data_IF_905302241455
#
_entry.id   IF_905302241455
#
_cell.length_a   1.000
_cell.length_b   1.000
_cell.length_c   1.000
_cell.angle_alpha   90.00
_cell.angle_beta   90.00
_cell.angle_gamma   90.00
#
_symmetry.space_group_name_H-M   'P 1'
#
loop_
_entity.id
_entity.type
_entity.pdbx_description
1 polymer ?
#
# COMPACT_ATOMS: atom_id res chain seq x y z
N UNK A 1 -39.57 -13.36 49.23
CA UNK A 1 -40.09 -14.29 48.20
C UNK A 1 -39.31 -13.11 47.01
N UNK A 2 -37.80 -13.38 47.21
CA UNK A 2 -36.67 -12.06 46.28
C UNK A 2 -36.28 -12.81 45.08
N UNK A 3 -36.91 -12.74 44.30
CA UNK A 3 -36.33 -13.11 42.99
C UNK A 3 -35.37 -11.60 42.20
N UNK A 4 -34.03 -12.24 43.22
CA UNK A 4 -32.84 -11.97 42.58
C UNK A 4 -32.21 -12.91 40.57
N UNK A 5 -32.65 -11.57 39.49
CA UNK A 5 -32.32 -11.36 38.42
C UNK A 5 -30.96 -11.70 38.74
N UNK A 6 -30.21 -13.05 37.82
CA UNK A 6 -28.52 -13.10 37.96
C UNK A 6 -29.14 -12.20 36.62
N UNK A 7 -28.34 -11.37 36.50
CA UNK A 7 -27.15 -10.25 35.21
C UNK A 7 -26.27 -11.17 34.75
N UNK A 8 -26.30 -12.28 33.93
CA UNK A 8 -25.19 -12.73 33.24
C UNK A 8 -24.59 -11.40 32.39
N UNK A 9 -23.32 -11.26 33.01
CA UNK A 9 -21.92 -10.70 32.46
C UNK A 9 -21.68 -11.51 31.52
N UNK A 10 -22.47 -10.67 30.04
CA UNK A 10 -21.78 -11.42 28.99
C UNK A 10 -20.32 -10.61 28.70
N UNK A 11 -19.27 -11.60 28.86
CA UNK A 11 -17.94 -11.53 28.89
C UNK A 11 -18.19 -11.47 27.31
N UNK A 12 -17.33 -9.77 26.57
CA UNK A 12 -17.15 -9.64 25.67
C UNK A 12 -15.65 -9.78 25.35
N UNK A 13 -15.19 -10.53 25.19
CA UNK A 13 -13.97 -11.53 24.30
C UNK A 13 -14.21 -11.80 23.14
N UNK A 14 -14.91 -11.07 22.78
CA UNK A 14 -14.65 -11.61 20.93
C UNK A 14 -13.58 -10.33 20.33
N UNK A 15 -12.69 -10.64 20.39
CA UNK A 15 -11.59 -10.18 19.24
C UNK A 15 -12.45 -10.42 17.86
N UNK A 16 -13.02 -8.92 17.39
CA UNK A 16 -13.58 -9.28 16.19
C UNK A 16 -12.16 -9.79 15.50
N UNK A 17 -12.49 -11.06 14.87
CA UNK A 17 -11.30 -11.45 13.13
C UNK A 17 -11.75 -11.30 11.99
N UNK A 18 -11.09 -10.60 11.37
CA UNK A 18 -11.32 -10.15 10.07
C UNK A 18 -10.90 -10.96 9.11
N UNK A 19 -11.92 -11.52 8.04
CA UNK A 19 -11.71 -12.53 7.16
C UNK A 19 -11.73 -12.54 6.23
N UNK A 20 -11.05 -12.91 4.82
CA UNK A 20 -11.37 -12.37 3.64
C UNK A 20 -12.77 -12.35 3.21
N UNK A 21 -13.05 -11.34 2.59
CA UNK A 21 -14.42 -10.89 1.75
C UNK A 21 -15.10 -9.86 2.89
N UNK A 22 -14.57 -9.32 3.96
CA UNK A 22 -15.09 -8.49 4.88
C UNK A 22 -15.38 -7.23 4.86
N UNK A 23 -16.17 -6.54 4.76
CA UNK A 23 -16.52 -5.04 3.95
C UNK A 23 -16.58 -4.05 5.10
N UNK A 24 -16.09 -2.88 4.83
CA UNK A 24 -16.51 -1.72 5.97
C UNK A 24 -16.68 -0.42 5.30
N UNK A 25 -17.32 -0.37 5.76
CA UNK A 25 -17.95 1.22 5.26
C UNK A 25 -17.23 2.28 6.58
N UNK A 26 -16.74 3.44 5.84
CA UNK A 26 -16.37 4.53 6.37
C UNK A 26 -16.11 5.81 5.82
N UNK A 27 -17.59 6.07 6.07
CA UNK A 27 -18.53 6.90 5.68
C UNK A 27 -18.87 6.97 4.20
N UNK A 28 -18.46 7.32 3.15
CA UNK A 28 -18.82 7.44 1.97
C UNK A 28 -17.43 5.95 1.60
N UNK A 29 -15.80 5.88 1.80
CA UNK A 29 -15.81 4.98 1.43
C UNK A 29 -15.99 3.12 2.23
N UNK A 30 -15.42 2.83 1.19
CA UNK A 30 -15.37 1.18 1.36
C UNK A 30 -13.96 1.08 1.93
N UNK A 31 -13.69 -0.05 2.72
CA UNK A 31 -12.60 -0.66 2.97
C UNK A 31 -13.06 -2.32 2.91
N UNK A 32 -12.29 -3.29 2.14
CA UNK A 32 -12.43 -4.66 1.95
C UNK A 32 -10.82 -5.28 2.43
N UNK A 33 -11.55 -6.42 2.94
CA UNK A 33 -10.28 -7.57 3.29
C UNK A 33 -10.31 -8.54 2.26
N UNK A 34 -9.65 -8.46 1.30
CA UNK A 34 -9.22 -9.37 0.13
C UNK A 34 -7.76 -9.17 -0.69
N UNK A 35 -7.82 -10.00 -1.56
CA UNK A 35 -7.03 -10.41 -2.33
C UNK A 35 -7.09 -8.99 -3.44
N UNK A 36 -5.89 -8.45 -4.04
CA UNK A 36 -6.12 -7.32 -4.81
C UNK A 36 -5.77 -7.89 -6.23
N UNK A 37 -5.59 -9.30 -6.22
CA UNK A 37 -5.24 -10.18 -7.32
C UNK A 37 -6.61 -10.20 -8.38
N UNK A 38 -7.57 -10.60 -7.59
CA UNK A 38 -8.95 -10.84 -7.52
C UNK A 38 -9.72 -9.70 -8.17
N UNK A 39 -10.09 -9.89 -9.57
CA UNK A 39 -10.79 -8.71 -9.80
C UNK A 39 -12.57 -8.87 -9.08
N UNK A 40 -13.46 -9.66 -8.46
CA UNK A 40 -13.78 -9.24 -7.75
C UNK A 40 -13.89 -8.30 -6.42
N UNK A 41 -12.86 -8.29 -6.13
CA UNK A 41 -12.10 -7.76 -4.80
C UNK A 41 -12.88 -6.18 -5.61
N UNK A 42 -11.70 -5.99 -6.54
CA UNK A 42 -12.01 -4.35 -6.96
C UNK A 42 -13.48 -3.95 -7.48
N UNK A 43 -14.24 -4.70 -8.34
CA UNK A 43 -15.62 -4.49 -8.47
C UNK A 43 -16.59 -4.22 -6.90
N UNK A 44 -16.10 -5.13 -6.26
CA UNK A 44 -16.87 -4.92 -5.18
C UNK A 44 -16.72 -3.87 -4.22
N UNK A 45 -15.33 -3.24 -4.24
CA UNK A 45 -14.69 -2.19 -3.12
C UNK A 45 -14.84 -1.02 -4.29
N UNK A 46 -15.51 -1.04 -5.70
CA UNK A 46 -15.73 0.29 -6.26
C UNK A 46 -17.44 0.56 -6.47
N UNK A 47 -18.12 -0.69 -6.34
CA UNK A 47 -19.68 -0.97 -6.22
C UNK A 47 -20.61 -0.09 -7.79
N UNK A 48 -20.01 -0.70 -8.60
CA UNK A 48 -20.30 0.26 -10.06
C UNK A 48 -19.31 1.30 -10.24
N UNK A 49 -18.49 2.29 -9.66
CA UNK A 49 -18.07 3.24 -9.86
C UNK A 49 -16.38 2.89 -10.97
N UNK A 50 -16.46 3.58 -11.81
CA UNK A 50 -15.22 4.08 -12.26
C UNK A 50 -13.83 4.65 -11.54
N UNK A 51 -12.57 4.17 -11.89
CA UNK A 51 -11.38 3.95 -11.35
C UNK A 51 -10.47 4.81 -11.85
N UNK A 52 -10.41 6.81 -11.18
CA UNK A 52 -9.62 7.50 -11.74
C UNK A 52 -8.61 7.68 -11.10
N UNK A 53 -7.87 7.56 -10.22
CA UNK A 53 -6.44 7.07 -9.60
C UNK A 53 -6.53 6.34 -8.59
N UNK A 54 -5.39 5.29 -9.40
CA UNK A 54 -4.46 4.24 -8.34
C UNK A 54 -3.58 4.43 -7.83
N UNK A 55 -3.54 4.89 -6.50
CA UNK A 55 -2.71 5.53 -4.71
C UNK A 55 -2.33 4.00 -4.44
N UNK A 56 -1.34 3.68 -4.14
CA UNK A 56 -0.68 2.33 -3.22
C UNK A 56 0.14 1.95 -3.18
N UNK A 57 0.26 1.85 -1.80
CA UNK A 57 1.76 1.29 -1.05
C UNK A 57 1.61 -0.40 -1.21
N UNK A 58 1.97 -1.26 -2.23
CA UNK A 58 2.32 -2.40 -2.23
C UNK A 58 3.46 -3.16 -1.46
N UNK A 59 3.29 -4.45 -1.22
CA UNK A 59 4.43 -4.94 -0.45
C UNK A 59 5.54 -4.92 -1.77
N UNK A 60 7.09 -4.74 -1.49
CA UNK A 60 8.01 -4.38 -2.06
C UNK A 60 9.05 -5.68 -2.02
N UNK A 61 8.44 -6.88 -1.61
CA UNK A 61 9.49 -8.06 -2.16
C UNK A 61 11.13 -7.84 -1.14
N UNK A 62 10.85 -7.08 -0.54
CA UNK A 62 12.54 -6.94 0.49
C UNK A 62 12.43 -7.80 1.55
N UNK A 63 11.61 -8.23 2.42
CA UNK A 63 11.57 -8.60 3.34
C UNK A 63 11.69 -7.84 4.77
N UNK A 64 10.73 -6.85 4.64
CA UNK A 64 11.60 -5.44 5.35
C UNK A 64 11.27 -6.18 6.80
N UNK A 65 10.59 -6.84 7.41
CA UNK A 65 9.88 -6.92 9.06
C UNK A 65 10.99 -7.77 9.42
N UNK A 66 11.95 -9.30 8.66
CA UNK A 66 12.88 -9.64 8.92
C UNK A 66 14.07 -9.09 8.43
N UNK A 67 14.48 -8.35 7.65
CA UNK A 67 15.13 -7.21 7.40
C UNK A 67 15.59 -6.47 8.75
N UNK A 68 15.02 -6.38 9.76
CA UNK A 68 15.12 -5.46 10.92
C UNK A 68 15.46 -5.86 11.93
N UNK A 69 15.18 -7.45 11.81
CA UNK A 69 15.60 -8.59 13.26
C UNK A 69 16.84 -8.28 13.36
N UNK A 70 16.88 -8.11 14.80
CA UNK A 70 18.47 -7.92 15.47
C UNK A 70 18.80 -6.63 15.35
N UNK A 71 18.17 -5.33 14.82
CA UNK A 71 18.37 -4.02 15.66
C UNK A 71 17.43 -3.51 16.46
N UNK A 72 16.03 -3.69 16.90
CA UNK A 72 15.08 -2.98 18.10
C UNK A 72 14.28 -4.30 17.99
N UNK A 73 14.39 -4.55 20.01
CA UNK A 73 13.13 -5.01 20.32
C UNK A 73 11.97 -4.59 19.98
N UNK A 74 11.78 -3.39 19.37
CA UNK A 74 10.53 -3.11 19.33
C UNK A 74 10.24 -3.41 18.13
N UNK A 75 10.63 -4.03 17.11
CA UNK A 75 10.09 -4.51 15.61
C UNK A 75 9.43 -6.23 15.72
N UNK A 76 9.57 -6.54 16.82
CA UNK A 76 8.67 -7.83 17.44
C UNK A 76 7.36 -7.87 17.88
N UNK A 77 6.43 -6.52 17.74
CA UNK A 77 5.36 -5.91 17.60
C UNK A 77 4.44 -6.11 16.39
N UNK A 78 5.41 -6.33 15.54
CA UNK A 78 4.43 -6.17 13.60
C UNK A 78 4.51 -7.34 13.41
N UNK A 79 3.40 -8.49 12.98
CA UNK A 79 3.17 -9.35 11.91
C UNK A 79 4.35 -9.09 10.62
N UNK A 80 4.41 -9.84 9.83
CA UNK A 80 5.17 -10.31 8.81
C UNK A 80 4.07 -9.35 7.85
N UNK A 81 4.71 -9.17 6.96
CA UNK A 81 3.88 -8.28 5.77
C UNK A 81 3.70 -9.30 4.62
N UNK A 82 1.80 -9.25 4.54
CA UNK A 82 1.73 -10.60 3.88
C UNK A 82 2.32 -10.24 2.16
N UNK A 83 3.03 -11.05 1.56
CA UNK A 83 3.44 -10.95 0.06
C UNK A 83 4.90 -10.15 0.14
N UNK A 84 5.59 -9.54 1.52
CA UNK A 84 6.96 -8.63 1.55
C UNK A 84 8.09 -9.99 1.58
N UNK A 85 7.80 -10.97 1.14
CA UNK A 85 8.97 -11.53 1.37
C UNK A 85 9.56 -11.67 0.57
N UNK A 86 11.42 -11.84 0.41
CA UNK A 86 12.17 -11.66 -0.88
C UNK A 86 11.81 -12.06 -2.09
N UNK A 87 11.70 -11.16 -3.24
CA UNK A 87 11.79 -11.93 -4.06
C UNK A 87 13.02 -11.23 -5.13
N UNK A 88 13.03 -12.55 -6.05
CA UNK A 88 13.81 -11.74 -7.56
C UNK A 88 13.11 -10.45 -8.55
N UNK A 89 13.75 -10.02 -9.06
CA UNK A 89 13.01 -8.83 -9.77
C UNK A 89 11.62 -9.60 -10.93
N UNK A 90 12.14 -10.64 -10.98
CA UNK A 90 11.13 -11.27 -11.94
C UNK A 90 9.58 -11.68 -11.37
N UNK A 91 9.88 -12.37 -10.37
CA UNK A 91 9.05 -12.43 -9.37
C UNK A 91 8.26 -11.30 -9.10
N UNK A 92 8.96 -10.23 -8.64
CA UNK A 92 8.08 -9.11 -8.40
C UNK A 92 7.58 -8.35 -9.54
N UNK A 93 8.42 -8.57 -10.43
CA UNK A 93 7.32 -8.11 -12.18
C UNK A 93 6.13 -9.09 -12.01
N UNK A 94 5.75 -9.74 -12.25
CA UNK A 94 5.27 -10.89 -12.21
C UNK A 94 4.23 -10.36 -11.08
N UNK A 95 4.06 -10.64 -10.12
CA UNK A 95 3.55 -9.93 -8.95
C UNK A 95 2.85 -8.78 -9.23
N UNK A 96 3.77 -7.48 -9.88
CA UNK A 96 3.07 -6.78 -9.78
C UNK A 96 2.28 -6.37 -11.24
N UNK A 97 2.59 -7.61 -12.33
CA UNK A 97 1.58 -7.49 -13.32
C UNK A 97 0.09 -8.24 -12.79
N UNK A 98 0.12 -9.27 -11.97
CA UNK A 98 -0.62 -9.85 -11.39
C UNK A 98 -1.99 -9.05 -10.84
N UNK A 99 -1.57 -7.64 -9.99
CA UNK A 99 -2.46 -6.93 -9.54
C UNK A 99 -2.98 -5.43 -9.68
N UNK A 100 -2.14 -5.05 -10.85
CA UNK A 100 -2.30 -4.29 -11.90
C UNK A 100 -3.50 -4.49 -12.93
N UNK A 101 -3.02 -5.86 -13.87
CA UNK A 101 -3.71 -6.46 -14.97
C UNK A 101 -5.33 -6.22 -14.48
N UNK A 102 -6.17 -6.49 -12.87
CA UNK A 102 -7.49 -7.04 -12.95
C UNK A 102 -7.83 -5.67 -12.97
N UNK A 103 -7.03 -3.95 -12.71
CA UNK A 103 -7.48 -3.34 -12.65
C UNK A 103 -8.37 -2.25 -13.70
N UNK A 104 -7.85 -2.39 -14.59
CA UNK A 104 -7.89 -1.71 -16.26
C UNK A 104 -9.16 -1.48 -16.26
N UNK A 105 -10.23 -3.09 -16.08
CA UNK A 105 -11.67 -3.21 -16.59
C UNK A 105 -12.06 -2.06 -15.97
N UNK A 106 -11.71 -1.25 -14.99
CA UNK A 106 -12.41 -0.53 -14.10
C UNK A 106 -11.80 1.42 -14.38
N UNK A 107 -10.94 0.99 -14.91
CA UNK A 107 -10.44 2.56 -14.88
C UNK A 107 -11.31 3.55 -15.77
N UNK A 108 -11.16 4.79 -15.42
CA UNK A 108 -11.70 5.80 -16.63
C UNK A 108 -10.88 5.87 -17.92
N UNK A 109 -10.92 6.36 -19.09
CA UNK A 109 -9.92 6.80 -20.02
C UNK A 109 -9.48 7.39 -19.64
N UNK A 110 -9.32 8.58 -18.81
CA UNK A 110 -8.36 9.28 -18.27
C UNK A 110 -8.35 8.80 -16.67
N UNK A 111 -6.78 8.77 -16.61
CA UNK A 111 -6.33 7.88 -14.84
C UNK A 111 -4.80 8.35 -15.03
N UNK A 112 -4.58 8.56 -13.69
CA UNK A 112 -3.01 8.37 -13.43
C UNK A 112 -2.83 7.13 -11.95
N UNK A 113 -1.93 6.72 -11.75
CA UNK A 113 -1.33 5.72 -10.64
C UNK A 113 -0.21 6.38 -10.17
N UNK A 114 0.11 6.66 -9.06
CA UNK A 114 0.88 6.39 -8.04
C UNK A 114 1.56 5.46 -6.98
N UNK A 115 2.74 4.67 -7.51
CA UNK A 115 2.61 2.91 -6.65
C UNK A 115 3.72 3.88 -5.54
N UNK A 116 4.01 3.50 -4.76
CA UNK A 116 5.39 3.51 -3.64
C UNK A 116 6.27 2.28 -3.64
N UNK A 117 7.28 2.42 -3.44
CA UNK A 117 8.19 1.33 -3.85
C UNK A 117 9.96 1.83 -3.36
N UNK A 118 10.56 0.71 -3.09
CA UNK A 118 12.11 0.83 -2.75
C UNK A 118 12.76 0.98 -4.05
N UNK A 119 14.58 1.87 -3.64
CA UNK A 119 14.82 2.30 -4.63
C UNK A 119 15.48 0.53 -5.20
N UNK A 120 15.38 -0.16 -4.26
CA UNK A 120 15.84 -1.53 -4.81
C UNK A 120 14.71 -2.85 -6.24
N UNK A 121 13.76 -2.21 -5.84
CA UNK A 121 12.79 -3.05 -6.46
C UNK A 121 11.95 -2.34 -7.97
N UNK A 122 12.51 -1.23 -7.74
CA UNK A 122 11.92 0.35 -8.77
C UNK A 122 11.75 -0.02 -10.59
N UNK A 123 13.09 -1.18 -10.71
CA UNK A 123 13.05 -1.68 -12.08
C UNK A 123 12.23 -2.72 -12.39
N UNK A 124 11.69 -3.76 -11.25
CA UNK A 124 11.08 -4.81 -11.83
C UNK A 124 9.10 -4.22 -11.18
N UNK A 125 9.03 -3.32 -10.96
CA UNK A 125 7.95 -2.71 -10.73
C UNK A 125 7.61 -2.17 -11.94
N UNK A 126 8.38 -0.97 -12.52
CA UNK A 126 8.82 -0.59 -14.23
C UNK A 126 8.34 -1.42 -15.03
N UNK A 127 8.95 -2.52 -14.82
CA UNK A 127 8.72 -4.12 -16.21
C UNK A 127 7.01 -4.43 -15.27
N UNK A 128 6.73 -4.89 -14.25
CA UNK A 128 5.29 -5.09 -14.25
C UNK A 128 4.42 -4.42 -14.43
N UNK A 129 4.55 -2.96 -14.55
CA UNK A 129 3.56 -2.45 -14.66
C UNK A 129 3.66 -2.09 -16.45
N UNK A 130 4.55 -2.11 -17.31
CA UNK A 130 4.54 -2.41 -18.60
C UNK A 130 3.80 -3.47 -18.73
N UNK A 131 4.42 -4.65 -18.89
CA UNK A 131 3.58 -6.19 -18.64
C UNK A 131 2.34 -5.94 -18.74
N UNK A 132 1.34 -5.62 -17.63
CA UNK A 132 0.14 -4.81 -17.25
C UNK A 132 -0.44 -4.14 -18.07
N UNK A 133 0.37 -3.45 -19.16
CA UNK A 133 0.11 -2.51 -20.20
C UNK A 133 -0.24 -0.95 -19.97
N UNK A 134 0.40 -0.91 -18.52
CA UNK A 134 0.52 0.57 -17.99
C UNK A 134 2.01 1.28 -18.03
N UNK A 135 1.68 2.53 -18.54
CA UNK A 135 2.78 3.23 -19.01
C UNK A 135 3.71 3.71 -17.61
N UNK A 136 4.91 3.46 -17.56
CA UNK A 136 5.55 4.45 -16.93
C UNK A 136 6.13 5.51 -16.88
N UNK A 137 5.71 6.69 -16.81
CA UNK A 137 6.12 7.74 -16.75
C UNK A 137 7.31 8.77 -16.14
N UNK A 138 7.58 8.52 -14.88
CA UNK A 138 8.52 9.40 -13.99
C UNK A 138 8.30 8.96 -12.77
N UNK A 139 9.62 9.00 -12.31
CA UNK A 139 9.82 8.71 -10.16
C UNK A 139 9.40 10.32 -10.04
N UNK A 140 8.58 10.32 -8.88
CA UNK A 140 8.74 11.27 -7.98
C UNK A 140 9.58 10.83 -6.83
N UNK A 141 10.06 11.73 -6.10
CA UNK A 141 10.98 11.13 -4.53
C UNK A 141 10.30 11.78 -3.55
N UNK A 142 10.46 10.73 -2.52
CA UNK A 142 9.99 11.16 -1.56
C UNK A 142 10.81 11.63 -0.45
N UNK A 143 11.12 12.83 0.21
CA UNK A 143 12.51 12.72 0.92
C UNK A 143 12.19 12.99 2.36
N UNK A 144 12.34 12.27 3.07
CA UNK A 144 12.04 12.12 4.56
C UNK A 144 13.19 13.20 5.20
N UNK A 145 12.61 13.71 6.42
CA UNK A 145 13.35 14.72 7.75
C UNK A 145 14.31 14.24 8.16
N UNK A 146 14.48 12.57 8.08
CA UNK A 146 15.76 11.81 8.64
C UNK A 146 15.95 10.21 7.89
N UNK A 147 17.55 10.46 7.55
CA UNK A 147 17.76 8.99 6.98
C UNK A 147 17.19 7.54 8.38
N UNK A 148 16.88 6.60 7.56
CA UNK A 148 16.75 5.36 8.61
C UNK A 148 18.25 4.97 8.58
N UNK A 149 18.82 4.25 9.92
CA UNK A 149 19.54 4.12 10.07
C UNK A 149 19.68 2.59 9.87
N UNK A 150 20.90 2.13 9.25
CA UNK A 150 20.71 0.57 8.14
C UNK A 150 22.32 0.68 7.92
N UNK A 151 22.42 -1.16 7.91
CA UNK A 151 23.73 -1.45 7.38
C UNK A 151 24.11 -1.24 5.53
N UNK A 152 23.70 0.17 6.01
CA UNK A 152 24.15 0.59 4.07
C UNK A 152 25.55 1.06 3.78
N UNK A 153 25.90 1.24 3.01
CA UNK A 153 26.95 2.52 2.78
C UNK A 153 26.21 4.04 2.49
N UNK A 154 25.11 3.83 1.99
CA UNK A 154 24.00 5.40 1.97
C UNK A 154 22.83 4.76 2.69
N UNK A 155 22.88 5.94 3.68
CA UNK A 155 21.65 5.56 4.75
C UNK A 155 20.44 6.19 3.79
N UNK A 156 19.45 5.39 3.55
CA UNK A 156 17.93 5.73 2.98
C UNK A 156 17.71 6.92 3.62
N UNK A 157 16.87 8.02 2.84
CA UNK A 157 16.25 8.88 3.38
C UNK A 157 15.49 8.88 2.51
N UNK A 158 15.23 8.34 1.52
CA UNK A 158 13.86 8.42 0.38
C UNK A 158 12.81 7.64 0.24
N UNK A 159 11.76 7.25 -0.41
CA UNK A 159 11.05 6.62 -1.12
C UNK A 159 10.86 6.82 -2.64
N UNK A 160 10.94 6.04 -3.32
CA UNK A 160 10.12 6.20 -4.96
C UNK A 160 8.85 6.13 -5.05
N UNK A 161 8.00 6.77 -6.44
CA UNK A 161 6.75 6.69 -6.32
C UNK A 161 7.02 6.71 -8.12
N UNK A 162 6.49 5.31 -7.89
CA UNK A 162 6.39 5.10 -9.81
C UNK A 162 5.02 6.21 -10.30
N UNK A 163 4.90 6.97 -11.05
CA UNK A 163 3.96 7.59 -11.70
C UNK A 163 3.45 7.51 -13.03
N UNK A 164 2.55 7.62 -13.47
CA UNK A 164 2.12 6.42 -14.84
C UNK A 164 0.64 6.71 -14.95
N UNK A 165 0.16 5.91 -15.99
CA UNK A 165 -1.23 5.60 -15.85
C UNK A 165 -1.59 4.88 -17.25
N UNK A 166 -2.90 3.97 -17.61
CA UNK A 166 -3.39 3.20 -18.62
C UNK A 166 -3.87 3.97 -19.79
N UNK A 167 -3.66 3.72 -20.88
CA UNK A 167 -4.33 4.59 -22.05
C UNK A 167 -4.13 6.08 -21.77
N UNK A 168 -4.65 6.65 -21.60
CA UNK A 168 -5.08 7.98 -21.18
C UNK A 168 -4.83 8.35 -20.00
N UNK A 169 -3.51 10.12 -20.02
CA UNK A 169 -3.56 10.39 -18.62
C UNK A 169 -4.18 11.33 -18.68
N UNK A 170 -3.98 11.48 -16.94
CA UNK A 170 -5.02 12.72 -16.47
C UNK A 170 -4.49 13.19 -15.07
N UNK A 171 -4.20 14.88 -15.52
CA UNK A 171 -3.16 15.57 -14.00
C UNK A 171 -3.97 16.57 -14.12
N UNK A 172 -4.29 17.22 -13.54
CA UNK A 172 -5.35 18.17 -12.93
C UNK A 172 -4.83 19.09 -12.44
N UNK A 173 -3.52 18.87 -11.82
CA UNK A 173 -3.03 19.76 -10.88
C UNK A 173 -2.01 20.35 -11.61
N UNK A 174 -1.57 21.69 -12.31
CA UNK A 174 -0.55 22.44 -12.62
C UNK A 174 0.47 21.67 -12.66
N UNK A 175 1.96 22.33 -12.68
CA UNK A 175 3.10 21.67 -12.84
C UNK A 175 3.68 21.45 -11.36
N UNK A 176 3.29 20.42 -10.78
CA UNK A 176 4.04 19.77 -9.19
C UNK A 176 5.51 19.49 -9.51
N UNK A 177 5.93 19.73 -8.14
CA UNK A 177 7.49 19.04 -8.31
C UNK A 177 7.71 17.70 -8.48
N UNK A 178 8.51 16.76 -9.04
CA UNK A 178 8.75 15.80 -8.57
C UNK A 178 9.41 15.38 -7.22
N UNK A 179 10.03 16.27 -6.88
CA UNK A 179 10.62 15.73 -5.84
C UNK A 179 9.76 16.89 -4.18
N UNK A 180 9.61 15.66 -3.16
CA UNK A 180 8.17 15.87 -2.10
C UNK A 180 9.02 15.66 -0.98
N UNK A 181 8.93 16.23 -0.19
CA UNK A 181 9.97 16.92 1.14
C UNK A 181 8.33 16.97 2.52
N UNK A 182 8.58 15.44 2.78
CA UNK A 182 7.37 15.36 3.81
C UNK A 182 7.80 14.34 5.27
N UNK A 183 7.98 14.55 6.93
CA UNK A 183 8.62 14.48 7.18
C UNK A 183 7.83 12.59 7.33
N UNK A 184 8.92 11.70 7.75
CA UNK A 184 8.39 10.36 8.21
C UNK A 184 6.91 10.46 9.45
N UNK A 185 6.74 9.45 9.63
CA UNK A 185 6.17 8.75 10.91
C UNK A 185 7.32 8.22 11.89
N UNK A 186 7.19 9.09 13.13
CA UNK A 186 8.50 8.66 13.78
C UNK A 186 7.68 7.82 14.99
N UNK A 187 6.34 7.78 15.48
CA UNK A 187 6.24 6.62 16.37
C UNK A 187 4.66 6.32 15.80
N UNK A 188 4.55 5.01 15.38
CA UNK A 188 3.53 4.47 14.74
C UNK A 188 3.52 2.82 15.33
N UNK A 189 2.19 2.47 16.07
CA UNK A 189 2.03 1.62 16.68
C UNK A 189 0.84 0.78 15.66
N UNK A 190 0.24 1.33 14.87
CA UNK A 190 -0.65 1.04 13.53
C UNK A 190 -0.04 -0.17 12.38
N UNK A 191 0.80 0.26 12.15
CA UNK A 191 1.33 -0.31 10.65
C UNK A 191 3.01 0.80 10.61
N UNK A 192 3.84 -1.18 10.43
CA UNK A 192 5.11 -0.61 10.76
C UNK A 192 5.50 0.35 9.67
N UNK A 193 4.96 0.92 8.10
CA UNK A 193 5.34 1.05 7.13
C UNK A 193 4.03 2.27 6.30
N UNK A 194 3.25 2.84 7.67
CA UNK A 194 2.45 3.85 7.38
C UNK A 194 3.10 5.40 6.56
N UNK A 195 2.00 5.88 5.77
CA UNK A 195 2.97 6.72 4.96
C UNK A 195 2.15 8.21 5.21
N UNK A 196 2.86 9.13 5.26
CA UNK A 196 2.38 10.48 6.26
C UNK A 196 1.02 11.07 5.86
N UNK A 197 -0.06 11.12 5.96
CA UNK A 197 -1.25 11.76 5.17
C UNK A 197 -0.94 12.75 4.41
N UNK A 198 -0.12 14.14 5.34
CA UNK A 198 0.03 15.11 4.12
C UNK A 198 1.03 14.84 3.17
N UNK A 199 1.73 13.86 3.05
CA UNK A 199 2.39 13.22 1.75
C UNK A 199 1.31 12.97 0.58
N UNK A 200 0.40 12.23 1.11
CA UNK A 200 -1.16 11.58 0.64
C UNK A 200 -2.44 13.15 0.02
N UNK A 201 -1.61 13.60 0.35
CA UNK A 201 -3.05 14.67 -0.03
C UNK A 201 -2.37 15.37 -0.96
N UNK A 202 -0.95 15.76 -1.20
CA UNK A 202 -0.27 16.03 -2.49
C UNK A 202 -0.49 15.62 -3.69
#
# INVERSE_FOLDING_TARGET
MNNLQEQKQVSLTNEASIALGDTFLLGKHTLICADSRDSWSIEWALKGKDLQLLLTDPPYGIDYVASKEGFNESTKLHEDIANDGFQSDEEYARFTEAWMRPIIPFLREKNASYIFNADKMIFALRDGMMRAGWKFSQLIVWVKDSAIIWRLDYLPQHELIAYGWHGKHAFYWGKSKSVLAFAKIRKNTIHPTMKPIPLLRE
#
